data_IF_417009561022
#
_entry.id   IF_417009561022
#
_cell.length_a   1.000
_cell.length_b   1.000
_cell.length_c   1.000
_cell.angle_alpha   90.00
_cell.angle_beta   90.00
_cell.angle_gamma   90.00
#
_symmetry.space_group_name_H-M   'P 1'
#
loop_
_entity.id
_entity.type
_entity.pdbx_description
1 polymer ?
#
# COMPACT_ATOMS: atom_id res chain seq x y z
N UNK A 1 21.71 -12.49 53.88
CA UNK A 1 22.83 -13.73 53.38
C UNK A 1 21.80 -14.87 54.05
N UNK A 2 21.32 -15.65 52.86
CA UNK A 2 20.97 -17.00 53.08
C UNK A 2 20.67 -17.65 54.03
N UNK A 3 19.17 -18.26 53.64
CA UNK A 3 19.29 -19.77 53.07
C UNK A 3 17.61 -20.24 53.26
N UNK A 4 17.80 -20.34 51.97
CA UNK A 4 16.15 -21.77 51.14
C UNK A 4 15.31 -22.46 52.51
N UNK A 5 14.28 -22.53 52.40
CA UNK A 5 13.29 -23.74 52.49
C UNK A 5 12.46 -24.14 51.74
N UNK A 6 11.30 -25.13 51.61
CA UNK A 6 11.50 -25.64 50.79
C UNK A 6 10.68 -26.80 49.71
N UNK A 7 10.83 -26.58 48.66
CA UNK A 7 10.36 -27.71 47.34
C UNK A 7 8.89 -27.85 48.37
N UNK A 8 7.96 -27.76 47.68
CA UNK A 8 6.48 -28.42 47.67
C UNK A 8 6.88 -29.44 46.47
N UNK A 9 5.69 -30.45 46.58
CA UNK A 9 5.69 -31.62 46.05
C UNK A 9 4.54 -31.47 44.95
N UNK A 10 4.82 -32.27 43.40
CA UNK A 10 4.07 -32.35 42.19
C UNK A 10 2.58 -32.45 42.35
N UNK A 11 1.97 -31.56 42.12
CA UNK A 11 0.35 -31.50 41.66
C UNK A 11 0.01 -32.08 40.12
N UNK A 12 0.06 -33.28 40.58
CA UNK A 12 -0.80 -34.31 39.52
C UNK A 12 -1.92 -33.51 38.84
N UNK A 13 -2.21 -32.78 38.22
CA UNK A 13 -3.14 -32.70 37.65
C UNK A 13 -2.91 -33.69 36.09
N UNK A 14 -3.36 -34.45 36.04
CA UNK A 14 -3.43 -35.86 34.81
C UNK A 14 -4.61 -34.96 34.08
N UNK A 15 -4.61 -34.08 33.27
CA UNK A 15 -5.69 -33.60 32.12
C UNK A 15 -5.69 -34.15 31.10
N UNK A 16 -7.18 -35.07 30.42
CA UNK A 16 -6.71 -35.63 29.64
C UNK A 16 -6.31 -35.14 28.12
N UNK A 17 -5.28 -35.54 27.84
CA UNK A 17 -4.77 -35.18 26.23
C UNK A 17 -6.04 -35.39 24.77
N UNK A 18 -7.21 -35.42 25.31
CA UNK A 18 -8.50 -35.32 24.98
C UNK A 18 -7.89 -34.25 23.61
N UNK A 19 -7.05 -34.09 22.53
CA UNK A 19 -7.25 -33.81 21.24
C UNK A 19 -7.75 -32.08 21.55
N UNK A 20 -6.93 -31.15 22.13
CA UNK A 20 -6.87 -29.95 21.82
C UNK A 20 -5.96 -29.40 20.71
N UNK A 21 -5.41 -30.75 19.85
CA UNK A 21 -4.23 -30.43 18.82
C UNK A 21 -4.95 -30.35 17.61
N UNK A 22 -6.12 -30.73 17.63
CA UNK A 22 -6.93 -30.64 15.65
C UNK A 22 -7.25 -29.18 16.31
N UNK A 23 -8.11 -29.06 17.52
CA UNK A 23 -8.70 -27.64 17.45
C UNK A 23 -7.49 -26.21 17.18
N UNK A 24 -6.53 -27.00 17.87
CA UNK A 24 -5.42 -25.65 17.59
C UNK A 24 -4.54 -25.46 16.56
N UNK A 25 -5.04 -27.02 15.43
CA UNK A 25 -4.26 -26.92 14.24
C UNK A 25 -5.36 -25.88 13.43
N UNK A 26 -6.90 -26.00 13.47
CA UNK A 26 -8.03 -25.28 13.16
C UNK A 26 -8.08 -24.08 13.51
N UNK A 27 -7.44 -23.60 14.59
CA UNK A 27 -7.33 -22.24 15.02
C UNK A 27 -6.10 -21.65 14.09
N UNK A 28 -5.00 -22.38 13.96
CA UNK A 28 -3.67 -22.12 13.26
C UNK A 28 -4.45 -21.89 11.81
N UNK A 29 -4.94 -23.06 11.19
CA UNK A 29 -5.35 -22.42 9.81
C UNK A 29 -6.29 -21.49 9.62
N UNK A 30 -7.05 -21.31 10.48
CA UNK A 30 -8.12 -20.00 10.67
C UNK A 30 -7.51 -18.70 10.26
N UNK A 31 -6.61 -18.91 11.52
CA UNK A 31 -5.49 -17.20 11.81
C UNK A 31 -5.36 -17.42 10.24
N UNK A 32 -4.04 -18.24 10.28
CA UNK A 32 -3.37 -18.10 8.64
C UNK A 32 -4.03 -17.86 7.52
N UNK A 33 -5.75 -18.71 7.71
CA UNK A 33 -6.38 -18.21 6.31
C UNK A 33 -6.52 -16.55 6.55
N UNK A 34 -6.81 -16.27 7.61
CA UNK A 34 -7.37 -15.24 8.26
C UNK A 34 -5.92 -13.80 7.82
N UNK A 35 -4.33 -13.82 7.27
CA UNK A 35 -3.69 -13.19 7.40
C UNK A 35 -3.55 -13.32 5.85
N UNK A 36 -3.86 -13.72 5.05
CA UNK A 36 -4.14 -14.12 3.51
C UNK A 36 -5.25 -13.35 2.96
N UNK A 37 -5.97 -12.92 3.93
CA UNK A 37 -7.55 -12.04 2.97
C UNK A 37 -7.53 -10.50 3.31
N UNK A 38 -6.31 -10.42 3.66
CA UNK A 38 -5.75 -8.69 3.51
C UNK A 38 -5.81 -8.23 2.50
N UNK A 39 -6.94 -7.02 2.27
CA UNK A 39 -7.16 -5.99 1.53
C UNK A 39 -5.42 -5.62 1.08
N UNK A 40 -5.08 -4.84 0.20
CA UNK A 40 -4.18 -4.70 -0.07
C UNK A 40 -3.41 -3.19 0.28
N UNK A 41 -3.09 -3.09 1.69
CA UNK A 41 -2.85 -1.92 2.06
C UNK A 41 -2.17 -1.28 1.03
N UNK A 42 -2.12 0.21 0.84
CA UNK A 42 -1.40 0.47 0.09
C UNK A 42 0.19 0.85 0.78
N UNK A 43 1.13 0.92 -0.19
CA UNK A 43 2.13 1.07 0.82
C UNK A 43 2.42 2.20 1.58
N UNK A 44 3.26 2.25 2.77
CA UNK A 44 3.25 3.16 3.68
C UNK A 44 3.22 4.74 2.99
N UNK A 45 3.03 5.78 3.20
CA UNK A 45 2.91 7.53 2.73
C UNK A 45 1.81 7.44 1.46
N UNK A 46 1.46 6.23 1.14
CA UNK A 46 0.17 5.69 -0.38
C UNK A 46 -1.41 6.09 0.23
N UNK A 47 -2.17 6.68 -0.07
CA UNK A 47 -3.62 6.83 0.07
C UNK A 47 -4.51 5.52 -0.83
N UNK A 48 -5.30 5.39 -0.12
CA UNK A 48 -6.04 4.13 -1.06
C UNK A 48 -7.33 4.73 -1.64
N UNK A 49 -7.66 4.80 -2.89
CA UNK A 49 -9.33 5.19 -3.84
C UNK A 49 -9.40 3.97 -4.66
N UNK A 50 -9.95 3.20 -4.68
CA UNK A 50 -10.95 1.50 -4.99
C UNK A 50 -9.56 0.71 -4.34
N UNK A 51 -8.85 0.21 -5.77
CA UNK A 51 -8.28 -0.88 -6.09
C UNK A 51 -6.70 0.04 -6.10
N UNK A 52 -6.63 1.07 -6.10
CA UNK A 52 -4.91 2.01 -6.71
C UNK A 52 -5.28 2.34 -5.83
N UNK A 53 -3.26 2.77 -5.18
CA UNK A 53 -2.72 3.86 -4.54
C UNK A 53 -2.49 5.12 -5.13
N UNK A 54 -2.52 5.59 -4.31
CA UNK A 54 -1.69 7.55 -4.95
C UNK A 54 -1.19 7.67 -3.36
N UNK A 55 -0.60 8.76 -3.54
CA UNK A 55 0.59 9.74 -3.21
C UNK A 55 1.18 11.02 -3.75
N UNK A 56 0.67 12.13 -2.81
CA UNK A 56 1.23 13.55 -3.73
C UNK A 56 2.91 14.25 -3.11
N UNK A 57 3.49 14.59 -3.97
CA UNK A 57 4.58 15.27 -3.80
C UNK A 57 4.80 17.27 -3.79
N UNK A 58 5.31 17.83 -2.96
CA UNK A 58 4.88 18.98 -3.24
C UNK A 58 5.92 19.74 -3.64
N UNK A 59 6.80 18.73 -4.41
CA UNK A 59 8.46 19.15 -4.91
C UNK A 59 7.78 19.52 -6.39
N UNK A 60 8.21 21.11 -6.49
CA UNK A 60 7.81 21.54 -8.25
C UNK A 60 8.78 20.94 -9.26
N UNK A 61 8.43 19.94 -10.27
CA UNK A 61 9.37 19.28 -11.29
C UNK A 61 8.07 19.99 -12.43
N UNK A 62 9.56 19.97 -13.81
CA UNK A 62 8.88 19.65 -15.01
C UNK A 62 7.75 18.47 -14.99
N UNK A 63 6.81 18.31 -16.26
CA UNK A 63 6.25 17.25 -16.59
C UNK A 63 6.78 15.80 -16.74
N UNK A 64 8.49 16.19 -17.81
CA UNK A 64 9.02 14.65 -17.94
C UNK A 64 9.51 14.31 -16.23
N UNK A 65 10.20 15.27 -15.14
CA UNK A 65 10.83 14.86 -14.71
C UNK A 65 9.95 14.66 -13.22
N UNK A 66 8.80 14.96 -13.10
CA UNK A 66 7.49 14.50 -12.35
C UNK A 66 7.15 13.32 -12.58
N UNK A 67 7.16 12.72 -14.11
CA UNK A 67 6.66 11.41 -14.56
C UNK A 67 7.81 10.30 -13.71
N UNK A 68 9.11 10.79 -14.82
CA UNK A 68 10.44 9.93 -13.89
C UNK A 68 10.48 9.82 -12.87
N UNK A 69 10.08 10.53 -11.70
CA UNK A 69 10.06 10.45 -10.41
C UNK A 69 9.46 9.47 -9.61
N UNK A 70 8.05 9.77 -10.22
CA UNK A 70 6.93 9.00 -10.15
C UNK A 70 7.15 7.38 -9.77
N UNK A 71 7.48 7.07 -11.71
CA UNK A 71 8.32 5.85 -12.29
C UNK A 71 9.39 5.23 -11.58
N UNK A 72 10.31 5.77 -10.34
CA UNK A 72 11.16 5.62 -9.83
C UNK A 72 10.60 5.21 -8.30
N UNK A 73 9.70 6.14 -7.92
CA UNK A 73 9.10 6.31 -6.61
C UNK A 73 7.91 4.35 -6.65
N UNK A 74 7.80 3.89 -8.11
CA UNK A 74 7.45 2.87 -8.27
C UNK A 74 5.52 3.21 -8.99
N UNK A 75 5.55 3.87 -9.24
CA UNK A 75 4.01 4.89 -9.57
C UNK A 75 4.48 5.08 -10.76
N UNK A 76 3.43 5.88 -11.46
CA UNK A 76 3.45 6.32 -12.21
C UNK A 76 2.59 8.16 -12.13
N UNK A 77 2.90 9.07 -13.27
CA UNK A 77 1.84 10.18 -13.19
C UNK A 77 0.48 9.48 -12.70
N UNK A 78 -0.63 10.34 -12.01
CA UNK A 78 -2.15 10.24 -11.77
C UNK A 78 -3.10 9.65 -13.46
N UNK A 79 -3.33 9.26 -13.48
CA UNK A 79 -4.43 9.27 -14.60
C UNK A 79 -6.10 8.73 -13.56
N UNK A 80 -6.84 9.77 -13.58
CA UNK A 80 -7.96 10.05 -13.41
C UNK A 80 -9.10 9.40 -14.10
N UNK A 81 -9.71 8.68 -13.67
CA UNK A 81 -10.84 7.56 -14.25
C UNK A 81 -12.34 8.29 -14.01
N UNK A 82 -12.66 8.63 -12.87
CA UNK A 82 -13.74 9.22 -12.90
C UNK A 82 -13.84 10.49 -12.04
N UNK A 83 -15.25 11.23 -11.70
CA UNK A 83 -14.91 12.23 -11.36
C UNK A 83 -15.07 12.00 -9.51
N UNK A 84 -15.42 11.47 -9.14
CA UNK A 84 -14.97 10.70 -7.69
C UNK A 84 -13.69 11.04 -7.44
N UNK A 85 -12.91 10.12 -8.31
CA UNK A 85 -11.74 9.88 -8.24
C UNK A 85 -10.65 11.13 -8.20
N UNK A 86 -11.46 11.89 -9.15
CA UNK A 86 -10.60 13.54 -9.31
C UNK A 86 -11.11 14.54 -7.93
N UNK A 87 -12.22 14.25 -7.42
CA UNK A 87 -12.76 15.02 -6.06
C UNK A 87 -11.75 14.22 -5.26
N UNK A 88 -11.51 13.12 -4.59
CA UNK A 88 -10.91 12.68 -3.90
C UNK A 88 -9.62 12.88 -3.78
N UNK A 89 -8.73 12.65 -4.86
CA UNK A 89 -7.40 13.73 -5.15
C UNK A 89 -7.17 15.24 -4.51
N UNK A 90 -8.40 15.89 -5.15
CA UNK A 90 -8.24 17.49 -4.49
C UNK A 90 -8.38 17.58 -2.85
N UNK A 91 -8.99 16.99 -2.65
CA UNK A 91 -9.18 16.35 -1.26
C UNK A 91 -7.84 16.07 -0.42
N UNK A 92 -7.60 15.35 -1.04
CA UNK A 92 -6.19 14.60 -0.06
C UNK A 92 -4.85 15.60 -0.82
N UNK A 93 -4.87 16.11 -1.97
CA UNK A 93 -3.80 17.25 -1.97
C UNK A 93 -4.17 18.70 -0.83
N UNK A 94 -5.38 18.99 -1.14
CA UNK A 94 -5.36 19.80 0.35
C UNK A 94 -5.38 19.47 1.58
N UNK A 95 -5.36 18.56 1.56
CA UNK A 95 -5.00 17.53 3.19
C UNK A 95 -3.52 17.59 3.36
N UNK A 96 -2.96 17.09 2.77
CA UNK A 96 -1.49 17.07 2.27
C UNK A 96 -0.63 18.26 2.15
N UNK A 97 -1.18 19.41 1.93
CA UNK A 97 -0.46 20.52 1.44
C UNK A 97 -1.28 21.88 1.80
N UNK A 98 -1.84 21.55 2.88
CA UNK A 98 -2.60 22.70 3.32
C UNK A 98 -3.68 23.75 2.14
N UNK A 99 -3.92 23.43 1.22
CA UNK A 99 -4.10 24.39 0.00
C UNK A 99 -4.72 23.64 -1.10
N UNK A 100 -5.79 24.05 -1.88
CA UNK A 100 -5.80 23.69 -3.37
C UNK A 100 -4.25 23.96 -4.29
N UNK A 101 -3.85 22.67 -4.98
CA UNK A 101 -2.36 23.26 -5.85
C UNK A 101 -3.11 22.71 -7.07
N UNK A 102 -2.39 22.90 -7.93
CA UNK A 102 -1.92 22.59 -9.42
C UNK A 102 -1.26 21.48 -9.20
N UNK A 103 -1.07 20.02 -9.59
CA UNK A 103 -0.61 18.80 -9.71
C UNK A 103 -0.46 18.02 -10.90
N UNK A 104 0.94 18.11 -11.29
CA UNK A 104 0.93 17.02 -12.71
C UNK A 104 -0.07 15.95 -12.28
N UNK A 105 -0.45 15.83 -13.56
CA UNK A 105 -1.18 13.94 -14.14
C UNK A 105 -0.51 13.37 -15.18
N UNK A 106 -1.42 12.21 -15.02
CA UNK A 106 -0.59 11.32 -16.75
C UNK A 106 -1.62 11.40 -17.71
N UNK A 107 -1.16 12.82 -18.74
CA UNK A 107 -1.57 12.46 -19.69
C UNK A 107 -0.53 13.23 -21.09
N UNK A 108 -0.41 12.89 -22.41
CA UNK A 108 0.92 13.44 -23.06
C UNK A 108 -0.65 13.80 -24.90
N UNK A 109 -0.17 15.21 -25.21
CA UNK A 109 -0.48 15.14 -26.01
C UNK A 109 0.09 15.17 -27.48
N UNK A 110 -0.49 13.56 -27.78
CA UNK A 110 0.29 12.84 -29.03
C UNK A 110 -0.55 13.22 -30.43
N UNK A 111 -0.19 14.32 -30.84
CA UNK A 111 -0.39 14.45 -32.73
C UNK A 111 0.65 13.65 -33.05
N UNK A 112 0.39 12.28 -33.21
CA UNK A 112 1.09 11.60 -33.82
C UNK A 112 1.24 12.04 -35.41
N UNK A 113 1.96 12.76 -35.31
CA UNK A 113 2.95 13.27 -36.60
C UNK A 113 3.99 12.65 -37.33
N UNK A 114 3.12 11.73 -38.39
CA UNK A 114 4.23 11.30 -38.89
C UNK A 114 5.44 11.56 -39.83
N UNK A 115 6.69 12.29 -39.32
CA UNK A 115 7.53 12.53 -39.97
C UNK A 115 7.86 11.20 -40.84
N UNK A 116 7.81 11.59 -42.10
CA UNK A 116 8.65 10.53 -42.98
C UNK A 116 9.54 11.08 -43.35
N UNK A 117 10.78 10.59 -42.75
CA UNK A 117 12.22 10.55 -43.23
C UNK A 117 12.40 10.34 -44.54
N UNK A 118 11.92 10.97 -45.60
CA UNK A 118 12.31 10.88 -46.79
C UNK A 118 13.82 10.68 -47.21
N UNK A 119 14.78 9.79 -46.81
CA UNK A 119 16.01 10.17 -47.00
C UNK A 119 16.06 9.84 -48.78
N UNK A 120 16.39 10.71 -49.58
CA UNK A 120 16.97 11.13 -51.04
C UNK A 120 18.56 10.58 -50.68
N UNK A 121 19.07 9.65 -51.29
CA UNK A 121 20.14 9.30 -51.69
C UNK A 121 20.76 10.69 -52.58
#
# INVERSE_FOLDING_TARGET
>A
MTKTTPLSKPITTSATMTSVFPFALLLCLSSGLLAAYGEPCCPPGWTQFGSRCFTFYIQTKTWIDAETFCQTAGGTLASIHSAEEHTFLQDYINQVSGTYKDAWIGGTDTVKVRLLSSHRK
#
